data_IF_503020915257
#
_entry.id   IF_503020915257
#
_cell.length_a   1.000
_cell.length_b   1.000
_cell.length_c   1.000
_cell.angle_alpha   90.00
_cell.angle_beta   90.00
_cell.angle_gamma   90.00
#
_symmetry.space_group_name_H-M   'P 1'
#
loop_
_entity.id
_entity.type
_entity.pdbx_description
1 polymer ?
#
# COMPACT_ATOMS: atom_id res chain seq x y z
N UNK A 1 41.50 8.55 -20.75
CA UNK A 1 41.81 9.77 -20.35
C UNK A 1 40.66 10.34 -20.16
N UNK A 2 40.51 10.48 -18.58
CA UNK A 2 41.66 10.02 -17.23
C UNK A 2 41.41 12.31 -16.84
N UNK A 3 40.78 12.87 -16.22
CA UNK A 3 41.18 13.56 -15.32
C UNK A 3 39.26 14.10 -14.47
N UNK A 4 39.79 14.38 -13.17
CA UNK A 4 41.08 14.94 -12.28
C UNK A 4 41.59 16.24 -12.41
N UNK A 5 41.21 16.82 -11.27
CA UNK A 5 41.40 16.78 -9.62
C UNK A 5 40.86 18.04 -9.34
N UNK A 6 40.94 18.58 -8.24
CA UNK A 6 40.12 18.72 -6.96
C UNK A 6 40.11 20.41 -6.47
N UNK A 7 39.11 20.56 -5.55
CA UNK A 7 39.23 21.82 -4.57
C UNK A 7 38.77 21.52 -3.18
N UNK A 8 39.27 21.98 -1.93
CA UNK A 8 38.66 21.52 -0.71
C UNK A 8 39.06 22.83 0.19
N UNK A 9 37.88 23.17 0.70
CA UNK A 9 38.60 24.16 2.09
C UNK A 9 37.17 23.61 2.83
N UNK A 10 37.75 22.97 4.28
CA UNK A 10 37.64 24.03 5.11
C UNK A 10 36.45 24.09 6.15
N UNK A 11 35.99 23.75 7.14
CA UNK A 11 36.46 23.87 8.61
C UNK A 11 35.83 24.87 9.48
N UNK A 12 35.16 24.58 9.69
CA UNK A 12 34.25 25.84 10.86
C UNK A 12 33.56 24.68 12.45
N UNK A 13 34.72 24.57 13.36
CA UNK A 13 35.37 24.46 14.30
C UNK A 13 33.12 24.91 15.36
N UNK A 14 33.18 23.28 15.90
CA UNK A 14 33.09 22.87 17.53
C UNK A 14 32.74 24.35 18.61
N UNK A 15 31.91 24.90 19.64
CA UNK A 15 30.91 23.70 19.90
C UNK A 15 30.12 24.22 20.78
N UNK A 16 28.87 23.98 21.59
CA UNK A 16 28.18 23.98 22.20
C UNK A 16 27.52 22.51 23.27
N UNK A 17 28.09 22.86 24.42
CA UNK A 17 26.88 21.49 25.47
C UNK A 17 26.02 21.85 25.90
N UNK A 18 25.35 20.50 26.32
CA UNK A 18 23.73 20.52 26.86
C UNK A 18 23.22 20.68 28.17
N UNK A 19 22.36 19.90 28.71
CA UNK A 19 21.87 19.28 28.56
C UNK A 19 20.13 19.14 28.96
N UNK A 20 19.32 18.16 28.56
CA UNK A 20 18.15 17.91 29.52
C UNK A 20 17.75 16.34 29.02
N UNK A 21 17.28 15.70 30.18
CA UNK A 21 17.01 14.48 30.09
C UNK A 21 15.94 13.97 30.35
N UNK A 22 15.16 13.53 29.08
CA UNK A 22 13.80 12.84 29.32
C UNK A 22 13.78 11.56 29.56
N UNK A 23 13.80 10.87 30.44
CA UNK A 23 14.13 9.17 30.71
C UNK A 23 12.12 8.58 29.93
N UNK A 24 12.21 7.67 29.29
CA UNK A 24 10.99 6.90 28.56
C UNK A 24 11.57 5.82 28.84
N UNK A 25 10.90 4.63 29.62
CA UNK A 25 11.18 3.03 29.93
C UNK A 25 10.77 2.57 28.65
N UNK A 26 11.53 1.61 27.63
CA UNK A 26 11.26 0.55 27.21
C UNK A 26 10.90 -0.60 27.97
N UNK A 27 9.76 -1.40 27.45
CA UNK A 27 9.87 -2.77 27.95
C UNK A 27 10.66 -3.79 27.38
N UNK A 28 11.24 -4.53 27.95
CA UNK A 28 12.53 -5.66 27.17
C UNK A 28 11.84 -6.86 26.39
N UNK A 29 12.09 -7.21 25.76
CA UNK A 29 11.62 -8.51 25.20
C UNK A 29 12.47 -9.77 25.41
N UNK A 30 11.99 -10.77 26.27
CA UNK A 30 12.66 -11.84 26.73
C UNK A 30 13.12 -12.53 25.37
N UNK A 31 14.91 -12.75 25.12
CA UNK A 31 15.07 -13.91 24.30
C UNK A 31 15.25 -15.29 25.53
N UNK A 32 14.82 -16.41 25.20
CA UNK A 32 15.27 -17.61 25.42
C UNK A 32 16.94 -17.87 25.24
N UNK A 33 17.44 -18.58 25.63
CA UNK A 33 18.81 -19.31 26.30
C UNK A 33 19.41 -19.92 25.18
N UNK A 34 20.90 -20.18 24.97
CA UNK A 34 21.55 -20.94 23.99
C UNK A 34 21.48 -22.42 24.52
N UNK A 35 21.99 -23.14 22.74
CA UNK A 35 22.23 -24.76 23.54
C UNK A 35 23.65 -24.87 23.77
N UNK A 36 23.63 -26.27 24.48
CA UNK A 36 24.78 -26.43 25.06
C UNK A 36 26.09 -27.90 23.89
N UNK A 37 26.96 -27.37 24.38
CA UNK A 37 27.96 -28.43 23.46
C UNK A 37 28.81 -28.96 24.63
N UNK A 38 29.72 -30.58 24.29
CA UNK A 38 30.37 -30.52 23.39
C UNK A 38 30.53 -31.73 22.96
N UNK A 39 31.53 -33.24 22.54
CA UNK A 39 32.84 -32.72 22.55
C UNK A 39 33.11 -33.85 21.72
N UNK A 40 34.13 -33.68 20.92
CA UNK A 40 35.02 -34.61 19.58
C UNK A 40 34.57 -35.39 18.39
N UNK A 41 35.12 -36.02 17.68
CA UNK A 41 36.19 -36.62 17.40
C UNK A 41 36.89 -36.60 16.10
N UNK A 42 38.31 -35.86 15.93
CA UNK A 42 39.16 -36.19 14.87
C UNK A 42 39.12 -36.30 13.40
N UNK A 43 40.10 -36.26 12.66
CA UNK A 43 40.09 -35.99 10.45
C UNK A 43 40.96 -36.75 10.07
N UNK A 44 41.11 -36.93 8.56
CA UNK A 44 40.99 -38.20 7.82
C UNK A 44 41.98 -38.22 7.38
N UNK A 45 42.70 -38.94 6.16
CA UNK A 45 42.86 -38.79 4.74
C UNK A 45 42.21 -39.92 4.08
N UNK A 46 41.91 -40.03 2.60
CA UNK A 46 42.50 -39.77 1.52
C UNK A 46 42.56 -39.75 0.25
N UNK A 47 43.36 -39.24 -0.59
CA UNK A 47 42.59 -39.11 -2.15
C UNK A 47 42.20 -40.16 -2.86
N UNK A 48 41.71 -40.41 -4.16
CA UNK A 48 42.77 -39.73 -5.42
C UNK A 48 41.38 -39.94 -6.68
N UNK A 49 41.87 -39.40 -7.50
CA UNK A 49 42.00 -39.56 -9.03
C UNK A 49 40.38 -39.64 -9.92
N UNK A 50 39.86 -38.41 -10.42
CA UNK A 50 39.41 -38.47 -11.74
C UNK A 50 39.09 -39.51 -12.97
N UNK A 51 38.12 -40.06 -13.75
CA UNK A 51 37.92 -39.83 -15.25
C UNK A 51 36.59 -38.67 -15.97
N UNK A 52 36.59 -38.22 -16.64
CA UNK A 52 35.79 -38.04 -17.59
C UNK A 52 36.43 -38.13 -19.23
N UNK A 53 35.22 -38.25 -19.89
CA UNK A 53 33.74 -38.51 -20.80
C UNK A 53 33.10 -39.97 -20.74
N UNK A 54 31.91 -39.32 -20.98
CA UNK A 54 31.27 -40.55 -22.34
C UNK A 54 30.15 -39.63 -23.04
N UNK A 55 30.32 -39.21 -24.04
CA UNK A 55 28.33 -38.47 -24.71
C UNK A 55 27.69 -39.54 -25.35
N UNK A 56 26.14 -39.33 -24.20
CA UNK A 56 24.97 -40.00 -25.12
C UNK A 56 23.85 -38.91 -25.35
N UNK A 57 23.99 -37.98 -26.26
CA UNK A 57 22.82 -37.61 -26.80
C UNK A 57 21.73 -38.42 -26.87
N UNK A 58 20.86 -38.13 -26.39
CA UNK A 58 19.09 -38.53 -26.52
C UNK A 58 18.31 -37.30 -26.41
N UNK A 59 18.03 -36.99 -27.59
CA UNK A 59 17.06 -35.98 -28.33
C UNK A 59 15.92 -36.42 -27.08
N UNK A 60 15.13 -35.77 -26.34
CA UNK A 60 13.48 -36.32 -26.16
C UNK A 60 12.92 -34.92 -26.79
N UNK A 61 12.67 -35.10 -27.59
CA UNK A 61 11.23 -34.40 -28.27
C UNK A 61 10.30 -34.12 -27.65
N UNK A 62 10.08 -33.18 -26.30
CA UNK A 62 9.03 -32.98 -26.07
C UNK A 62 8.02 -31.97 -26.19
N UNK A 63 6.94 -32.07 -26.65
CA UNK A 63 5.99 -31.54 -27.24
C UNK A 63 5.15 -31.24 -26.60
N UNK A 64 5.20 -29.86 -25.96
CA UNK A 64 4.14 -29.17 -25.14
C UNK A 64 3.45 -28.36 -25.57
N UNK A 65 1.90 -29.00 -25.68
CA UNK A 65 0.96 -28.26 -26.38
C UNK A 65 -0.03 -28.80 -25.53
N UNK A 66 0.33 -28.10 -24.41
CA UNK A 66 -1.29 -28.27 -23.08
C UNK A 66 -0.56 -27.21 -22.12
N UNK A 67 -1.92 -25.41 -22.41
CA UNK A 67 -1.39 -25.31 -21.57
C UNK A 67 -2.23 -23.83 -21.97
N UNK A 68 -3.39 -23.91 -22.45
CA UNK A 68 -4.30 -22.71 -22.93
C UNK A 68 -5.74 -22.66 -22.12
N UNK A 69 -6.16 -23.53 -21.35
CA UNK A 69 -7.55 -23.95 -21.03
C UNK A 69 -7.52 -23.62 -19.56
N UNK A 70 -6.98 -23.04 -18.94
CA UNK A 70 -6.89 -22.53 -17.67
C UNK A 70 -7.43 -21.06 -17.10
N UNK A 71 -8.02 -20.35 -18.03
CA UNK A 71 -8.47 -18.52 -17.85
C UNK A 71 -9.79 -18.65 -18.04
N UNK A 72 -10.77 -19.93 -18.12
CA UNK A 72 -11.94 -19.02 -18.49
C UNK A 72 -12.86 -19.04 -17.16
N UNK A 73 -12.65 -19.79 -16.27
CA UNK A 73 -13.34 -19.93 -14.97
C UNK A 73 -12.68 -18.62 -14.34
N UNK A 74 -12.73 -17.33 -14.98
CA UNK A 74 -11.93 -15.99 -14.31
C UNK A 74 -12.65 -14.97 -14.50
N UNK A 75 -13.85 -14.96 -15.26
CA UNK A 75 -14.22 -14.08 -16.00
C UNK A 75 -15.94 -13.81 -15.21
N UNK A 76 -16.50 -14.49 -14.33
CA UNK A 76 -18.05 -14.82 -14.68
C UNK A 76 -18.32 -14.02 -13.62
N UNK A 77 -17.97 -13.48 -12.14
CA UNK A 77 -17.98 -12.61 -11.53
C UNK A 77 -17.88 -11.24 -11.67
N UNK A 78 -17.61 -11.23 -12.60
CA UNK A 78 -17.00 -9.47 -13.11
C UNK A 78 -18.30 -9.29 -14.24
N UNK A 79 -19.21 -10.16 -15.00
CA UNK A 79 -19.61 -9.94 -16.44
C UNK A 79 -21.13 -9.98 -15.33
N UNK A 80 -21.14 -10.43 -14.11
CA UNK A 80 -22.97 -9.68 -13.75
C UNK A 80 -23.72 -8.43 -13.85
N UNK A 81 -24.77 -8.38 -13.98
CA UNK A 81 -25.07 -7.00 -14.36
C UNK A 81 -24.97 -6.08 -12.64
N UNK A 82 -24.15 -4.48 -12.38
CA UNK A 82 -24.10 -4.28 -11.53
C UNK A 82 -25.92 -3.68 -10.94
N UNK A 83 -25.49 -3.86 -9.79
CA UNK A 83 -26.62 -2.76 -8.87
C UNK A 83 -27.22 -1.58 -9.38
N UNK A 84 -28.34 -0.90 -9.28
CA UNK A 84 -28.41 0.55 -9.63
C UNK A 84 -27.54 1.33 -8.55
N UNK A 85 -27.47 1.19 -7.06
CA UNK A 85 -26.59 1.02 -5.94
C UNK A 85 -24.80 1.41 -6.88
N UNK A 86 -24.51 0.25 -6.92
CA UNK A 86 -23.37 -0.04 -7.18
C UNK A 86 -22.73 1.15 -8.82
N UNK A 87 -24.12 1.30 -9.42
CA UNK A 87 -23.71 2.05 -10.96
C UNK A 87 -23.67 3.50 -9.88
N UNK A 88 -24.60 3.83 -9.15
CA UNK A 88 -24.54 5.32 -8.47
C UNK A 88 -23.01 5.20 -7.63
N UNK A 89 -22.55 4.58 -6.99
CA UNK A 89 -21.69 4.21 -6.38
C UNK A 89 -20.35 4.88 -7.66
N UNK A 90 -20.33 4.28 -8.79
CA UNK A 90 -19.24 4.26 -9.82
C UNK A 90 -19.22 5.62 -10.48
N UNK A 91 -20.60 6.20 -10.01
CA UNK A 91 -20.49 7.42 -10.64
C UNK A 91 -19.37 8.58 -9.59
N UNK A 92 -19.26 8.30 -8.28
CA UNK A 92 -18.31 8.93 -7.30
C UNK A 92 -17.19 8.55 -7.76
N UNK A 93 -16.50 7.53 -8.20
CA UNK A 93 -14.93 7.45 -8.24
C UNK A 93 -14.33 8.69 -8.33
N UNK A 94 -13.19 8.66 -8.44
CA UNK A 94 -12.25 9.40 -8.84
C UNK A 94 -11.33 8.52 -9.50
N UNK A 95 -10.84 9.42 -10.58
CA UNK A 95 -9.91 8.45 -11.64
C UNK A 95 -8.61 9.16 -11.95
N UNK A 96 -7.90 8.35 -12.37
CA UNK A 96 -6.58 9.47 -13.11
C UNK A 96 -5.46 8.37 -12.16
N UNK A 97 -4.41 9.25 -12.01
CA UNK A 97 -3.48 8.69 -10.84
C UNK A 97 -3.43 9.50 -9.61
N UNK A 98 -3.61 8.66 -8.20
CA UNK A 98 -3.57 9.05 -7.31
C UNK A 98 -2.39 8.93 -6.27
N UNK A 99 -1.59 10.17 -6.01
CA UNK A 99 -0.24 10.01 -5.33
C UNK A 99 -0.16 9.47 -4.33
N UNK A 100 0.36 8.76 -3.48
CA UNK A 100 0.54 7.47 -2.60
C UNK A 100 1.73 7.68 -1.72
N UNK A 101 1.17 7.29 -0.14
CA UNK A 101 2.87 7.13 0.77
C UNK A 101 3.88 6.47 -0.14
N UNK A 102 4.99 7.01 0.75
CA UNK A 102 5.76 6.13 0.31
C UNK A 102 6.90 6.33 -1.31
N UNK A 103 6.44 7.50 -2.00
CA UNK A 103 6.63 7.66 -3.52
C UNK A 103 6.01 6.61 -4.29
N UNK A 104 4.97 5.66 -3.91
CA UNK A 104 3.76 5.05 -4.36
C UNK A 104 2.69 5.63 -4.99
N UNK A 105 2.29 5.00 -6.37
CA UNK A 105 0.98 5.37 -7.07
C UNK A 105 -0.03 4.18 -7.06
N UNK A 106 -1.07 4.67 -7.63
CA UNK A 106 -2.04 3.87 -8.02
C UNK A 106 -2.75 4.32 -9.36
N UNK A 107 -3.24 3.94 -10.33
CA UNK A 107 -4.12 4.78 -11.61
C UNK A 107 -5.29 3.88 -11.11
N UNK A 108 -6.09 4.55 -11.40
CA UNK A 108 -7.64 4.71 -11.21
C UNK A 108 -8.41 4.76 -12.76
N UNK A 109 -9.17 3.44 -13.46
CA UNK A 109 -9.31 4.28 -14.55
C UNK A 109 -10.83 3.46 -14.85
N UNK A 110 -11.46 4.18 -15.75
CA UNK A 110 -13.05 3.60 -16.05
C UNK A 110 -13.09 1.94 -17.13
N UNK A 111 -13.43 1.15 -17.08
CA UNK A 111 -13.33 0.60 -18.46
C UNK A 111 -14.55 0.82 -19.51
N UNK A 112 -13.82 1.02 -20.65
CA UNK A 112 -14.61 1.52 -21.70
C UNK A 112 -15.73 0.34 -22.51
N UNK A 113 -16.96 0.74 -22.21
CA UNK A 113 -18.03 -0.89 -22.49
C UNK A 113 -18.29 -1.15 -21.51
N UNK A 114 -17.72 -1.10 -20.34
CA UNK A 114 -18.47 -1.79 -19.38
C UNK A 114 -18.50 -0.79 -18.27
N UNK A 115 -20.02 -0.01 -17.97
CA UNK A 115 -20.39 1.05 -17.04
C UNK A 115 -20.33 0.30 -15.57
N UNK A 116 -19.29 0.94 -14.20
CA UNK A 116 -19.19 0.17 -13.24
C UNK A 116 -17.99 -0.39 -13.02
N UNK A 117 -17.16 -1.11 -14.30
CA UNK A 117 -16.25 -1.38 -13.89
C UNK A 117 -14.82 -0.59 -13.98
N UNK A 118 -13.67 -1.17 -13.33
CA UNK A 118 -12.49 0.08 -13.28
C UNK A 118 -11.66 -1.14 -13.26
N UNK A 119 -10.50 -0.46 -13.97
CA UNK A 119 -9.05 -1.12 -14.42
C UNK A 119 -8.35 -0.34 -13.08
N UNK A 120 -8.09 -1.04 -11.78
CA UNK A 120 -7.30 -0.06 -10.90
C UNK A 120 -5.27 -0.59 -11.13
N UNK A 121 -4.39 0.22 -11.46
CA UNK A 121 -3.46 -0.55 -11.65
C UNK A 121 -2.43 0.28 -10.26
N UNK A 122 -1.60 -0.81 -9.31
CA UNK A 122 -0.23 -0.85 -8.50
C UNK A 122 0.47 -1.37 -8.95
N UNK A 123 2.10 -0.81 -9.05
CA UNK A 123 3.14 -1.68 -9.22
C UNK A 123 3.07 -2.51 -10.87
N UNK A 124 3.41 -3.00 -10.47
CA UNK A 124 3.19 -4.50 -11.36
C UNK A 124 1.98 -5.02 -11.92
N UNK A 125 0.88 -5.05 -10.56
CA UNK A 125 -0.51 -5.40 -10.57
C UNK A 125 -1.68 -4.47 -11.15
N UNK A 126 -2.55 -5.37 -11.87
CA UNK A 126 -3.76 -4.89 -12.17
C UNK A 126 -4.66 -5.67 -11.86
N UNK A 127 -5.98 -4.82 -11.01
CA UNK A 127 -7.28 -5.16 -10.77
C UNK A 127 -8.09 -4.65 -11.33
N UNK A 128 -9.00 -5.88 -11.60
CA UNK A 128 -10.00 -5.48 -12.57
C UNK A 128 -11.47 -5.37 -11.45
N UNK A 129 -11.72 -3.96 -10.70
CA UNK A 129 -12.44 -3.74 -10.00
C UNK A 129 -14.37 -3.68 -9.95
N UNK A 130 -15.36 -3.77 -9.17
CA UNK A 130 -16.74 -3.42 -8.82
C UNK A 130 -16.79 -2.45 -7.85
N UNK A 131 -17.36 -1.64 -7.88
CA UNK A 131 -17.60 -0.75 -6.60
C UNK A 131 -18.80 -1.33 -5.46
N UNK A 132 -18.66 -1.63 -4.24
CA UNK A 132 -19.72 -2.21 -3.46
C UNK A 132 -20.73 -1.14 -2.75
N UNK A 133 -22.35 -1.33 -2.44
CA UNK A 133 -22.69 -0.21 -1.88
C UNK A 133 -22.69 -0.09 -0.80
N UNK A 134 -22.39 0.99 -0.19
CA UNK A 134 -22.22 1.49 1.36
C UNK A 134 -22.58 2.26 1.74
N UNK A 135 -23.13 2.28 3.26
CA UNK A 135 -24.24 3.28 3.86
C UNK A 135 -23.60 4.22 4.08
N UNK A 136 -22.39 4.70 4.37
CA UNK A 136 -21.19 5.75 4.77
C UNK A 136 -20.90 6.64 3.43
N UNK A 137 -21.07 6.40 2.62
CA UNK A 137 -20.89 7.42 1.39
C UNK A 137 -19.62 6.94 0.61
N UNK A 138 -18.54 6.36 1.33
CA UNK A 138 -17.21 6.40 0.87
C UNK A 138 -17.25 5.16 -0.60
N UNK A 139 -16.66 5.45 -1.28
CA UNK A 139 -16.61 4.60 -2.66
C UNK A 139 -16.14 3.50 -2.29
N UNK A 140 -16.22 2.14 -2.26
CA UNK A 140 -15.62 1.04 -2.44
C UNK A 140 -15.30 0.33 -3.33
N UNK A 141 -14.08 -0.17 -3.82
CA UNK A 141 -14.00 -0.58 -5.40
C UNK A 141 -13.29 -2.36 -4.62
N UNK A 142 -13.42 -3.34 -5.32
CA UNK A 142 -13.45 -4.44 -4.96
C UNK A 142 -13.03 -5.74 -5.62
N UNK A 143 -12.14 -6.12 -5.78
CA UNK A 143 -11.63 -7.30 -7.11
C UNK A 143 -11.94 -8.44 -5.97
N UNK A 144 -12.74 -9.37 -6.13
CA UNK A 144 -13.25 -10.24 -5.57
C UNK A 144 -12.47 -11.51 -5.33
N UNK A 145 -11.55 -11.57 -6.92
CA UNK A 145 -11.02 -12.57 -7.12
C UNK A 145 -8.97 -12.40 -6.81
N UNK A 146 -8.72 -11.16 -6.48
CA UNK A 146 -7.60 -10.76 -6.17
C UNK A 146 -7.70 -10.40 -4.70
N UNK A 147 -9.15 -10.41 -4.02
CA UNK A 147 -9.43 -9.78 -2.69
C UNK A 147 -8.87 -8.62 -2.27
N UNK A 148 -8.69 -7.77 -3.25
CA UNK A 148 -8.30 -6.20 -3.39
C UNK A 148 -9.23 -5.51 -3.29
N UNK A 149 -9.23 -4.64 -2.00
CA UNK A 149 -9.89 -3.33 -1.97
C UNK A 149 -9.51 -2.23 -2.23
N UNK A 150 -10.12 -1.59 -2.94
CA UNK A 150 -9.72 -0.13 -3.20
C UNK A 150 -11.09 1.25 -2.05
N UNK A 151 -10.26 1.42 -1.32
CA UNK A 151 -11.08 2.98 -0.23
C UNK A 151 -10.66 4.17 -0.63
N UNK A 152 -11.80 4.93 -0.77
CA UNK A 152 -12.17 6.35 -1.39
C UNK A 152 -13.02 7.08 -0.07
N UNK A 153 -12.15 7.75 0.14
CA UNK A 153 -12.89 8.21 1.57
C UNK A 153 -12.24 10.23 0.92
N UNK A 154 -13.29 11.47 1.33
CA UNK A 154 -13.27 12.32 0.36
C UNK A 154 -11.61 13.32 0.74
N UNK A 155 -11.07 13.11 1.96
CA UNK A 155 -10.10 13.53 1.87
C UNK A 155 -8.34 12.30 1.62
N UNK A 156 -8.85 11.61 1.24
CA UNK A 156 -8.02 10.25 0.71
C UNK A 156 -8.41 9.18 0.65
N UNK A 157 -7.38 8.02 -0.28
CA UNK A 157 -8.16 7.03 -0.54
C UNK A 157 -6.60 5.66 -0.23
N UNK A 158 -7.18 4.65 0.18
CA UNK A 158 -5.94 3.52 -0.03
C UNK A 158 -6.66 1.85 -0.61
N UNK A 159 -5.37 1.32 -0.43
CA UNK A 159 -5.64 0.04 -0.68
C UNK A 159 -5.04 -1.21 0.08
N UNK A 160 -5.95 -2.10 -0.07
CA UNK A 160 -5.98 -3.24 0.81
C UNK A 160 -5.98 -4.11 0.28
N UNK A 161 -5.08 -5.39 0.58
CA UNK A 161 -4.92 -6.80 0.63
C UNK A 161 -6.14 -7.53 1.73
N UNK A 162 -7.49 -7.83 1.57
CA UNK A 162 -8.13 -8.22 2.30
C UNK A 162 -7.99 -9.71 2.56
N UNK A 163 -7.45 -10.42 1.71
CA UNK A 163 -6.34 -12.11 2.11
C UNK A 163 -5.86 -11.66 3.07
N UNK A 164 -4.77 -11.18 2.72
CA UNK A 164 -3.34 -10.63 3.89
C UNK A 164 -3.73 -9.91 5.03
N UNK A 165 -5.24 -9.21 5.28
CA UNK A 165 -5.00 -8.66 6.26
C UNK A 165 -3.98 -7.11 5.96
N UNK A 166 -3.55 -7.01 4.45
CA UNK A 166 -2.53 -5.56 4.33
C UNK A 166 -2.83 -4.63 3.86
N UNK A 167 -2.30 -3.38 4.49
CA UNK A 167 -2.30 -1.98 3.51
C UNK A 167 -1.65 -1.97 2.79
N UNK A 168 -1.54 -2.34 1.07
CA UNK A 168 -0.66 -2.25 0.03
C UNK A 168 -0.40 -0.53 -0.41
N UNK A 169 -0.54 0.22 -0.24
CA UNK A 169 -0.64 1.86 -0.65
C UNK A 169 -1.69 2.60 0.52
N UNK A 170 -1.07 3.47 1.05
CA UNK A 170 -1.99 4.69 1.99
C UNK A 170 -1.57 5.72 1.84
N UNK A 171 -2.69 6.56 2.21
CA UNK A 171 -2.45 7.98 2.07
C UNK A 171 -2.27 9.07 0.71
N UNK A 172 -2.77 7.98 -0.32
CA UNK A 172 -3.30 7.99 -1.75
C UNK A 172 -4.08 9.22 -2.02
N UNK A 173 -3.90 10.56 -2.94
CA UNK A 173 -4.68 11.65 -3.28
C UNK A 173 -4.73 11.72 -4.61
N UNK A 174 -5.95 11.53 -5.19
CA UNK A 174 -6.12 12.06 -6.11
C UNK A 174 -6.31 13.76 -6.57
N UNK A 175 -6.26 14.48 -7.61
CA UNK A 175 -6.33 15.81 -7.83
C UNK A 175 -8.03 16.18 -7.40
N UNK A 176 -8.87 15.74 -7.48
CA UNK A 176 -10.08 16.49 -6.81
C UNK A 176 -10.27 16.00 -5.17
N UNK A 177 -9.48 14.92 -4.68
CA UNK A 177 -9.17 15.08 -3.47
C UNK A 177 -8.52 16.66 -2.88
N UNK A 178 -7.59 16.51 -3.64
CA UNK A 178 -6.33 17.71 -3.04
C UNK A 178 -7.61 19.46 -3.14
N UNK A 179 -8.17 19.39 -4.12
CA UNK A 179 -8.78 20.52 -4.01
C UNK A 179 -9.69 20.52 -3.31
N UNK A 180 -10.49 19.22 -2.53
CA UNK A 180 -11.47 19.45 -1.99
C UNK A 180 -11.01 19.35 -0.15
N UNK A 181 -9.54 19.05 0.30
CA UNK A 181 -8.84 19.06 1.00
C UNK A 181 -8.59 20.76 1.06
N UNK A 182 -8.33 21.39 0.21
CA UNK A 182 -7.72 23.27 0.40
C UNK A 182 -8.59 23.37 0.66
N UNK A 183 -9.99 23.33 0.05
CA UNK A 183 -11.21 24.20 0.15
C UNK A 183 -11.88 24.07 1.58
N UNK A 184 -11.40 22.70 2.45
CA UNK A 184 -11.88 22.63 3.72
C UNK A 184 -10.75 23.14 4.59
N UNK A 185 -9.54 23.28 4.42
CA UNK A 185 -8.24 24.22 5.19
C UNK A 185 -8.95 25.77 5.27
N UNK A 186 -9.47 25.91 3.79
CA UNK A 186 -9.64 27.32 3.91
C UNK A 186 -10.99 28.28 4.65
N UNK A 187 -12.33 26.77 4.49
CA UNK A 187 -13.39 26.53 5.41
C UNK A 187 -12.72 26.56 6.52
N UNK A 188 -12.06 26.18 7.60
CA UNK A 188 -11.72 26.02 8.68
C UNK A 188 -10.11 26.78 9.18
N UNK A 189 -10.20 27.60 8.58
CA UNK A 189 -9.06 28.61 8.75
C UNK A 189 -9.98 29.81 9.40
N UNK A 190 -9.02 30.48 10.56
CA UNK A 190 -10.15 31.32 11.30
C UNK A 190 -10.34 32.51 11.19
N UNK A 191 -11.06 33.38 10.02
CA UNK A 191 -11.42 34.38 10.26
C UNK A 191 -12.29 34.74 10.81
N UNK A 192 -11.87 35.21 12.04
CA UNK A 192 -12.73 36.44 12.62
C UNK A 192 -14.56 36.06 13.15
N UNK A 193 -14.05 36.29 14.78
CA UNK A 193 -15.17 35.99 15.54
C UNK A 193 -16.50 35.48 15.24
N UNK A 194 -16.30 33.99 15.61
CA UNK A 194 -18.07 33.64 15.56
C UNK A 194 -18.25 33.72 17.46
N UNK A 195 -18.90 34.70 17.78
CA UNK A 195 -19.44 34.66 19.18
C UNK A 195 -20.02 33.43 19.76
N UNK A 196 -18.97 33.26 21.11
CA UNK A 196 -19.73 31.72 21.84
C UNK A 196 -21.45 32.69 22.30
N UNK A 197 -22.47 31.62 22.27
CA UNK A 197 -23.63 32.57 23.04
C UNK A 197 -23.31 31.74 24.53
N UNK A 198 -23.21 32.80 25.34
CA UNK A 198 -22.97 32.76 26.70
C UNK A 198 -24.69 32.66 27.57
N UNK A 199 -24.91 31.54 26.77
CA UNK A 199 -26.48 31.14 27.75
C UNK A 199 -26.35 30.80 29.32
N UNK A 200 -26.78 32.35 29.75
CA UNK A 200 -26.55 32.05 31.03
C UNK A 200 -27.02 31.26 32.16
N UNK A 201 -26.53 31.10 33.04
CA UNK A 201 -27.41 30.92 34.13
C UNK A 201 -28.47 31.83 34.76
N UNK A 202 -29.46 31.23 34.49
CA UNK A 202 -30.93 31.87 35.28
C UNK A 202 -31.34 31.14 36.02
N UNK A 203 -31.20 31.69 37.04
CA UNK A 203 -31.32 31.03 38.42
C UNK A 203 -32.49 31.27 38.80
N UNK A 204 -33.36 30.11 38.88
CA UNK A 204 -34.83 30.00 39.41
C UNK A 204 -34.43 29.69 40.78
N UNK A 205 -35.70 30.73 41.34
CA UNK A 205 -35.64 30.92 43.12
C UNK A 205 -37.24 29.61 43.10
N UNK A 206 -37.10 29.01 44.22
CA UNK A 206 -37.89 28.21 44.67
C UNK A 206 -39.55 28.94 44.48
N UNK A 207 -40.28 27.78 44.77
CA UNK A 207 -41.98 27.57 45.35
C UNK A 207 -42.19 26.69 45.19
#
# INVERSE_FOLDING_TARGET
MNRLLPAACALTLMLLTGPLAAQSAAPAPATPTAPAKPRAVKKPPTKVAAAKPSSRRSTATATATAGAAAAAGASTVLDLPLTPGQLAAAERVHTGQADCEHRQSVQVERVAGQAGHFDVRFGNRSFRMVPEETTTGAVRLHDARAQVVWLQIPSKSMMLDQKAGQRLADLCLHAEQREGAATRVAATAPGEAASAPASGSLLEPAR
#
